data_IF_131460230590
#
_entry.id   IF_131460230590
#
_cell.length_a   1.000
_cell.length_b   1.000
_cell.length_c   1.000
_cell.angle_alpha   90.00
_cell.angle_beta   90.00
_cell.angle_gamma   90.00
#
_symmetry.space_group_name_H-M   'P 1'
#
loop_
_entity.id
_entity.type
_entity.pdbx_description
1 polymer ?
#
# COMPACT_ATOMS: atom_id res chain seq x y z
N UNK A 1 -67.82 16.43 -38.65
CA UNK A 1 -67.10 16.54 -39.62
C UNK A 1 -65.96 17.88 -39.32
N UNK A 2 -64.36 18.10 -39.68
CA UNK A 2 -63.81 17.95 -38.71
C UNK A 2 -62.48 19.42 -39.23
N UNK A 3 -61.56 19.25 -38.33
CA UNK A 3 -59.89 19.44 -38.44
C UNK A 3 -59.13 19.38 -37.38
N UNK A 4 -58.06 18.86 -36.72
CA UNK A 4 -57.07 17.85 -37.64
C UNK A 4 -56.20 17.60 -36.57
N UNK A 5 -55.64 16.07 -36.13
CA UNK A 5 -54.63 15.24 -36.41
C UNK A 5 -53.22 15.85 -36.37
N UNK A 6 -52.74 14.98 -35.31
CA UNK A 6 -51.92 14.03 -35.84
C UNK A 6 -50.94 13.07 -34.65
N UNK A 7 -51.49 12.21 -34.30
CA UNK A 7 -51.26 10.92 -34.42
C UNK A 7 -50.01 10.55 -35.87
N UNK A 8 -48.91 9.78 -34.95
CA UNK A 8 -47.78 8.72 -35.78
C UNK A 8 -47.93 7.68 -34.60
N UNK A 9 -48.05 6.69 -35.25
CA UNK A 9 -47.89 5.53 -35.11
C UNK A 9 -47.17 4.96 -36.68
N UNK A 10 -46.33 3.98 -36.34
CA UNK A 10 -46.02 2.78 -37.45
C UNK A 10 -45.08 2.91 -38.97
N UNK A 11 -44.15 2.75 -38.66
CA UNK A 11 -43.27 1.49 -39.68
C UNK A 11 -41.96 1.40 -39.39
N UNK A 12 -42.03 -0.20 -39.30
CA UNK A 12 -40.88 -0.71 -39.11
C UNK A 12 -39.57 -0.57 -40.01
N UNK A 13 -38.05 -0.98 -39.66
CA UNK A 13 -37.25 -1.70 -40.59
C UNK A 13 -36.07 -2.55 -39.42
N UNK A 14 -35.74 -3.53 -39.56
CA UNK A 14 -34.72 -4.37 -38.59
C UNK A 14 -33.68 -4.12 -39.35
N UNK A 15 -32.20 -3.69 -38.83
CA UNK A 15 -31.61 -5.37 -38.97
C UNK A 15 -31.09 -4.93 -37.67
N UNK A 16 -29.81 -5.82 -37.24
CA UNK A 16 -29.82 -7.20 -37.15
C UNK A 16 -28.87 -7.87 -35.89
N UNK A 17 -28.90 -8.75 -34.97
CA UNK A 17 -28.59 -9.55 -34.87
C UNK A 17 -27.03 -9.09 -33.68
N UNK A 18 -27.04 -9.06 -32.70
CA UNK A 18 -25.71 -9.55 -31.95
C UNK A 18 -25.96 -9.67 -30.49
N UNK A 19 -25.76 -11.47 -30.71
CA UNK A 19 -25.21 -12.04 -29.15
C UNK A 19 -25.57 -11.87 -27.81
N UNK A 20 -26.88 -12.42 -27.40
CA UNK A 20 -27.13 -12.78 -25.65
C UNK A 20 -26.04 -13.91 -25.51
N UNK A 21 -25.36 -13.77 -24.73
CA UNK A 21 -24.86 -14.79 -23.85
C UNK A 21 -25.55 -15.41 -22.87
N UNK A 22 -26.12 -16.53 -23.16
CA UNK A 22 -26.91 -17.36 -22.13
C UNK A 22 -26.28 -17.26 -20.54
N UNK A 23 -26.56 -17.27 -19.84
CA UNK A 23 -26.18 -17.63 -18.33
C UNK A 23 -26.44 -19.17 -18.33
N UNK A 24 -25.50 -19.85 -17.83
CA UNK A 24 -25.47 -21.40 -18.13
C UNK A 24 -25.89 -21.55 -16.10
N UNK A 25 -26.45 -22.19 -15.43
CA UNK A 25 -26.73 -22.68 -14.29
C UNK A 25 -25.47 -23.75 -13.57
N UNK A 26 -24.71 -23.39 -12.94
CA UNK A 26 -23.82 -24.12 -12.32
C UNK A 26 -24.28 -25.65 -11.80
N UNK A 27 -24.23 -26.80 -12.33
CA UNK A 27 -24.75 -28.17 -11.69
C UNK A 27 -23.44 -28.87 -11.06
N UNK A 28 -23.79 -28.41 -9.45
CA UNK A 28 -22.94 -29.45 -8.84
C UNK A 28 -22.87 -30.96 -9.23
N UNK A 29 -22.30 -31.77 -9.46
CA UNK A 29 -21.45 -33.33 -9.78
C UNK A 29 -20.31 -33.61 -9.13
N UNK A 30 -20.63 -34.24 -8.14
CA UNK A 30 -19.69 -35.02 -7.27
C UNK A 30 -18.49 -35.64 -7.84
N UNK A 31 -16.95 -35.31 -7.77
CA UNK A 31 -15.88 -36.38 -8.20
C UNK A 31 -15.17 -36.67 -6.90
N UNK A 32 -15.58 -37.51 -5.94
CA UNK A 32 -14.49 -38.17 -5.09
C UNK A 32 -13.59 -39.22 -6.04
N UNK A 33 -12.02 -38.98 -5.96
CA UNK A 33 -10.66 -40.05 -5.43
C UNK A 33 -11.21 -40.84 -4.50
N UNK A 34 -11.19 -41.80 -4.45
CA UNK A 34 -10.37 -43.47 -3.67
C UNK A 34 -9.22 -43.42 -3.49
N UNK A 35 -8.87 -42.81 -2.44
CA UNK A 35 -7.06 -43.73 -1.77
C UNK A 35 -7.36 -44.40 -1.07
N UNK A 36 -7.28 -45.71 -1.03
CA UNK A 36 -7.36 -46.36 -0.15
C UNK A 36 -5.84 -47.06 0.26
N UNK A 37 -4.94 -47.00 1.19
CA UNK A 37 -3.91 -47.35 2.09
C UNK A 37 -2.90 -47.66 2.10
N UNK A 38 -1.78 -47.04 2.16
CA UNK A 38 -0.77 -47.03 2.70
C UNK A 38 -0.06 -46.44 3.86
N UNK A 39 0.81 -46.95 4.53
CA UNK A 39 1.06 -46.37 6.11
C UNK A 39 2.73 -45.53 5.55
N UNK A 40 2.94 -44.99 6.39
CA UNK A 40 4.36 -44.88 6.89
C UNK A 40 5.14 -43.46 6.61
N UNK A 41 5.58 -42.51 7.19
CA UNK A 41 6.74 -41.49 7.44
C UNK A 41 6.23 -39.96 6.75
N UNK A 42 5.83 -38.95 7.88
CA UNK A 42 6.41 -37.64 7.75
C UNK A 42 7.94 -37.57 7.55
N UNK A 43 8.34 -37.19 7.07
CA UNK A 43 10.04 -36.53 6.73
C UNK A 43 9.58 -35.14 6.01
N UNK A 44 9.97 -33.98 6.60
CA UNK A 44 9.72 -32.64 6.04
C UNK A 44 11.25 -32.30 5.36
N UNK A 45 10.88 -31.49 4.40
CA UNK A 45 11.76 -30.51 4.20
C UNK A 45 12.64 -31.30 3.00
N UNK A 46 13.41 -30.20 1.63
CA UNK A 46 13.47 -28.75 1.77
C UNK A 46 12.97 -28.01 0.21
N UNK A 47 12.94 -26.74 0.48
CA UNK A 47 12.57 -25.74 -0.79
C UNK A 47 14.20 -25.64 -1.65
N UNK A 48 14.04 -24.80 -2.70
CA UNK A 48 15.30 -24.92 -3.84
C UNK A 48 15.94 -23.60 -3.93
N UNK A 49 16.89 -22.79 -3.17
CA UNK A 49 17.29 -21.92 -2.87
C UNK A 49 18.66 -22.15 -3.11
N UNK A 50 19.24 -22.29 -4.35
CA UNK A 50 21.21 -22.70 -4.72
C UNK A 50 21.69 -21.51 -5.68
N UNK A 51 21.62 -20.83 -4.88
CA UNK A 51 22.72 -19.83 -5.29
C UNK A 51 24.51 -20.34 -5.34
N UNK A 52 24.82 -20.28 -6.67
CA UNK A 52 25.79 -20.35 -7.42
C UNK A 52 27.18 -19.44 -6.67
N UNK A 53 28.06 -19.27 -5.91
CA UNK A 53 28.85 -18.72 -5.91
C UNK A 53 30.12 -18.19 -7.19
N UNK A 54 30.23 -17.29 -7.86
CA UNK A 54 31.26 -17.30 -8.85
C UNK A 54 32.28 -15.85 -7.98
N UNK A 55 33.51 -17.36 -7.52
CA UNK A 55 34.43 -15.95 -7.20
C UNK A 55 35.64 -15.11 -7.88
N UNK A 56 35.97 -14.32 -8.02
CA UNK A 56 37.18 -13.64 -8.79
C UNK A 56 38.85 -14.39 -8.16
N UNK A 57 39.42 -14.85 -9.47
CA UNK A 57 40.96 -15.51 -8.26
C UNK A 57 41.45 -14.14 -9.35
N UNK A 58 42.19 -13.35 -8.61
CA UNK A 58 44.01 -13.27 -8.77
C UNK A 58 44.64 -12.44 -10.06
N UNK A 59 44.78 -11.74 -10.18
CA UNK A 59 45.34 -10.34 -10.55
C UNK A 59 46.98 -10.53 -9.90
N UNK A 60 47.96 -10.89 -10.92
CA UNK A 60 49.23 -10.74 -10.93
C UNK A 60 49.77 -9.41 -11.13
N UNK A 61 49.90 -8.31 -10.35
CA UNK A 61 51.00 -7.26 -10.71
C UNK A 61 52.20 -7.41 -9.89
N UNK A 62 53.10 -7.69 -11.18
CA UNK A 62 54.93 -7.29 -11.30
C UNK A 62 55.22 -5.87 -10.61
N UNK A 63 56.66 -5.94 -9.75
CA UNK A 63 56.53 -4.56 -9.41
C UNK A 63 57.92 -4.33 -10.44
N UNK A 64 58.00 -2.67 -10.67
CA UNK A 64 59.76 -2.45 -11.05
C UNK A 64 60.00 -1.31 -10.20
N UNK A 65 60.69 -0.72 -9.31
CA UNK A 65 61.56 0.60 -9.57
C UNK A 65 61.00 1.49 -8.73
N UNK A 66 61.82 1.84 -7.68
CA UNK A 66 62.00 3.07 -6.88
C UNK A 66 62.18 3.96 -7.51
N UNK A 67 61.95 5.45 -7.36
CA UNK A 67 62.50 6.94 -7.60
C UNK A 67 62.72 7.65 -6.40
N UNK A 68 63.78 8.27 -5.74
CA UNK A 68 63.48 9.10 -4.70
C UNK A 68 62.83 10.43 -4.99
N UNK A 69 62.83 10.85 -3.89
CA UNK A 69 62.20 12.52 -4.55
C UNK A 69 63.45 13.37 -4.34
N UNK A 70 63.32 14.65 -5.12
CA UNK A 70 64.32 15.67 -5.35
C UNK A 70 63.83 16.42 -3.69
N UNK A 71 65.02 16.87 -2.88
CA UNK A 71 65.06 17.47 -1.80
C UNK A 71 65.23 18.95 -1.54
N UNK A 72 65.10 19.73 -0.48
CA UNK A 72 64.53 21.46 -0.27
C UNK A 72 64.44 22.36 -1.06
N UNK A 73 64.18 23.13 -1.35
CA UNK A 73 64.54 24.65 -1.68
C UNK A 73 64.27 25.57 -0.76
N UNK A 74 65.09 26.49 0.05
CA UNK A 74 64.95 27.51 0.44
C UNK A 74 64.88 29.17 -0.30
N UNK A 75 63.98 29.39 0.44
CA UNK A 75 64.01 30.79 0.38
C UNK A 75 62.44 31.39 -0.23
N UNK A 76 62.22 32.34 0.73
CA UNK A 76 62.51 33.68 1.43
C UNK A 76 60.79 33.91 2.33
N UNK A 77 61.03 34.88 3.80
CA UNK A 77 60.00 35.21 4.65
C UNK A 77 59.31 36.14 3.85
N UNK A 78 57.68 35.92 4.59
CA UNK A 78 57.07 37.30 5.23
C UNK A 78 56.36 37.59 3.80
N UNK A 79 54.80 37.63 3.42
CA UNK A 79 53.74 38.33 3.98
C UNK A 79 52.55 38.00 4.29
N UNK A 80 52.10 38.44 5.69
CA UNK A 80 51.06 37.83 6.33
C UNK A 80 49.42 38.31 5.57
N UNK A 81 49.11 36.57 5.22
CA UNK A 81 47.59 36.95 4.73
C UNK A 81 46.97 36.03 5.90
N UNK A 82 46.10 37.05 6.42
CA UNK A 82 45.14 36.75 7.56
C UNK A 82 44.35 36.11 7.15
N UNK A 83 44.09 34.73 7.49
CA UNK A 83 43.15 33.74 7.33
C UNK A 83 41.91 34.25 7.29
N UNK A 84 41.20 34.88 6.55
CA UNK A 84 39.83 35.25 7.21
C UNK A 84 38.71 33.31 6.84
N UNK A 85 38.64 32.81 8.40
CA UNK A 85 37.91 31.74 8.54
C UNK A 85 36.33 32.39 8.25
N UNK A 86 36.26 32.32 6.99
CA UNK A 86 34.34 32.50 6.39
C UNK A 86 33.94 31.33 7.00
N UNK A 87 33.27 31.22 8.22
CA UNK A 87 32.62 30.44 8.96
C UNK A 87 31.12 29.88 8.32
N UNK A 88 31.74 29.20 7.04
CA UNK A 88 30.46 28.27 6.49
C UNK A 88 30.03 27.76 7.47
N UNK A 89 28.67 28.50 7.66
CA UNK A 89 27.34 27.97 7.94
C UNK A 89 26.74 27.07 7.18
N UNK A 90 27.15 25.78 7.32
CA UNK A 90 26.27 24.88 6.78
C UNK A 90 24.82 24.94 7.09
N UNK A 91 24.19 25.15 5.34
CA UNK A 91 22.95 25.02 5.77
C UNK A 91 22.97 23.79 5.66
N UNK A 92 22.23 22.91 7.13
CA UNK A 92 22.51 21.70 7.14
C UNK A 92 20.12 21.81 6.50
N UNK A 93 20.35 21.29 5.38
CA UNK A 93 19.05 21.20 4.18
C UNK A 93 18.46 20.27 5.24
N UNK A 94 17.25 20.19 6.04
CA UNK A 94 16.65 19.84 6.95
C UNK A 94 15.94 18.46 5.83
N UNK A 95 16.23 17.40 6.19
CA UNK A 95 15.47 15.98 5.26
C UNK A 95 14.10 16.50 4.98
N UNK A 96 13.42 15.83 3.91
CA UNK A 96 12.13 16.13 3.30
C UNK A 96 11.32 14.45 3.22
N UNK A 97 10.28 14.97 3.20
CA UNK A 97 9.36 13.49 2.94
C UNK A 97 10.09 12.89 1.71
N UNK A 98 10.15 13.80 0.56
CA UNK A 98 10.55 13.64 -0.86
C UNK A 98 12.02 12.88 -0.96
N UNK A 99 12.84 12.99 0.12
CA UNK A 99 13.92 12.34 0.15
C UNK A 99 13.66 10.77 0.71
N UNK A 100 12.86 10.68 1.19
CA UNK A 100 12.60 9.50 1.71
C UNK A 100 12.13 8.14 0.92
N UNK A 101 10.68 9.07 0.13
CA UNK A 101 9.76 8.40 -0.39
C UNK A 101 9.99 7.13 -1.51
N UNK A 102 9.65 6.16 -1.90
CA UNK A 102 10.09 5.04 -3.15
C UNK A 102 9.44 6.60 -3.91
N UNK A 103 10.47 5.78 -5.55
CA UNK A 103 9.65 5.92 -6.84
C UNK A 103 8.61 6.12 -7.09
N UNK A 104 8.05 7.27 -7.93
CA UNK A 104 6.34 7.22 -8.29
C UNK A 104 6.02 5.74 -8.77
N UNK A 105 7.02 4.75 -9.40
CA UNK A 105 6.20 3.42 -9.75
C UNK A 105 6.48 2.62 -8.45
N UNK A 106 7.43 3.05 -7.26
CA UNK A 106 7.05 1.68 -6.19
C UNK A 106 6.46 2.57 -5.42
N UNK A 107 5.90 3.65 -5.26
CA UNK A 107 4.72 4.05 -5.06
C UNK A 107 3.13 3.71 -5.27
N UNK A 108 3.28 3.93 -6.89
CA UNK A 108 1.74 3.77 -7.40
C UNK A 108 1.82 1.62 -7.31
N UNK A 109 2.99 1.36 -7.35
CA UNK A 109 2.57 -0.22 -6.91
C UNK A 109 1.60 -0.50 -6.08
N UNK A 110 2.57 -0.12 -4.75
CA UNK A 110 1.78 -0.35 -3.45
C UNK A 110 0.63 0.45 -3.28
N UNK A 111 0.43 1.31 -3.57
CA UNK A 111 -1.54 1.76 -3.67
C UNK A 111 -2.18 0.89 -4.50
N UNK A 112 -1.72 0.47 -5.74
CA UNK A 112 -2.37 -0.51 -6.61
C UNK A 112 -2.78 -1.82 -5.61
N UNK A 113 -1.52 -2.47 -4.94
CA UNK A 113 -1.89 -3.26 -4.38
C UNK A 113 -2.65 -3.53 -3.09
N UNK A 114 -2.26 -2.53 -2.42
CA UNK A 114 -3.15 -2.44 -1.28
C UNK A 114 -4.73 -2.54 -1.34
N UNK A 115 -5.19 -1.42 -2.69
CA UNK A 115 -6.97 -1.40 -3.02
C UNK A 115 -7.21 -3.13 -3.62
N UNK A 116 -6.20 -3.89 -4.08
CA UNK A 116 -6.52 -5.52 -4.55
C UNK A 116 -6.72 -5.90 -3.26
N UNK A 117 -5.76 -5.97 -2.51
CA UNK A 117 -5.90 -6.55 -0.74
C UNK A 117 -6.78 -6.18 -0.39
N UNK A 118 -7.72 -5.03 -0.17
CA UNK A 118 -8.78 -3.98 0.05
C UNK A 118 -10.05 -4.88 -0.21
N UNK A 119 -10.36 -4.88 -1.88
CA UNK A 119 -11.30 -5.55 -2.92
C UNK A 119 -11.24 -7.57 -1.85
N UNK A 120 -10.05 -7.74 -1.84
CA UNK A 120 -10.16 -9.34 -1.39
C UNK A 120 -10.95 -9.47 -0.20
N UNK A 121 -10.15 -8.73 0.33
CA UNK A 121 -10.83 -8.92 1.95
C UNK A 121 -12.33 -8.49 2.11
N UNK A 122 -13.17 -7.60 1.54
CA UNK A 122 -14.25 -6.85 1.36
C UNK A 122 -14.93 -7.95 0.86
N UNK A 123 -14.39 -8.68 -0.20
CA UNK A 123 -15.40 -9.40 -1.14
C UNK A 123 -15.46 -10.98 0.07
N UNK A 124 -14.63 -11.25 0.49
CA UNK A 124 -14.60 -12.41 1.22
C UNK A 124 -15.73 -12.32 2.69
N UNK A 125 -15.43 -10.37 3.11
CA UNK A 125 -16.94 -10.42 4.10
C UNK A 125 -18.00 -10.11 3.78
N UNK A 126 -18.28 -9.92 2.23
CA UNK A 126 -19.67 -10.04 1.93
C UNK A 126 -20.05 -11.28 1.92
N UNK A 127 -19.21 -12.56 2.16
CA UNK A 127 -20.07 -13.90 1.63
C UNK A 127 -19.95 -14.28 3.28
N UNK A 128 -19.55 -13.28 4.48
CA UNK A 128 -19.56 -13.59 6.01
C UNK A 128 -20.84 -12.60 6.67
N UNK A 129 -21.08 -11.99 6.23
CA UNK A 129 -22.16 -10.72 6.27
C UNK A 129 -22.89 -10.86 6.31
N UNK A 130 -23.69 -10.78 8.35
CA UNK A 130 -24.95 -11.47 8.93
C UNK A 130 -26.18 -10.59 8.32
N UNK A 131 -26.09 -9.20 7.52
CA UNK A 131 -27.61 -9.11 7.23
C UNK A 131 -27.21 -8.72 5.59
N UNK A 132 -28.11 -8.31 4.96
CA UNK A 132 -28.57 -8.24 3.76
C UNK A 132 -28.09 -7.22 3.67
N UNK A 133 -28.19 -6.25 4.12
CA UNK A 133 -27.96 -4.52 3.98
C UNK A 133 -26.34 -4.20 3.67
N UNK A 134 -25.97 -4.74 4.76
CA UNK A 134 -24.24 -5.54 5.02
C UNK A 134 -23.62 -5.69 3.92
N UNK A 135 -24.21 -6.53 3.23
CA UNK A 135 -24.11 -7.73 1.58
C UNK A 135 -23.94 -6.21 0.81
N UNK A 136 -24.65 -5.66 0.53
CA UNK A 136 -25.11 -4.76 -0.35
C UNK A 136 -24.06 -3.33 -0.63
N UNK A 137 -23.94 -3.14 0.83
CA UNK A 137 -23.23 -1.91 1.15
C UNK A 137 -21.40 -2.29 0.81
N UNK A 138 -21.00 -3.59 1.86
CA UNK A 138 -19.63 -4.16 1.16
C UNK A 138 -19.44 -4.53 -0.11
N UNK A 139 -20.30 -5.05 -0.58
CA UNK A 139 -20.45 -5.05 -2.24
C UNK A 139 -19.86 -4.30 -2.82
N UNK A 140 -20.51 -2.88 -2.26
CA UNK A 140 -20.13 -1.16 -3.19
C UNK A 140 -18.85 -0.93 -3.21
N UNK A 141 -18.52 -1.23 -1.74
CA UNK A 141 -17.07 -0.87 -1.57
C UNK A 141 -15.97 -1.87 -1.61
N UNK A 142 -16.19 -2.75 -2.17
CA UNK A 142 -15.26 -4.04 -2.99
C UNK A 142 -15.31 -3.48 -4.01
N UNK A 143 -15.91 -3.20 -4.65
CA UNK A 143 -16.18 -2.76 -6.76
C UNK A 143 -15.38 -1.48 -6.37
N UNK A 144 -15.54 -0.84 -5.85
CA UNK A 144 -14.70 0.55 -5.74
C UNK A 144 -13.40 0.24 -5.40
N UNK A 145 -12.85 -0.64 -4.87
CA UNK A 145 -11.46 -0.74 -4.13
C UNK A 145 -11.07 -1.67 -5.29
N UNK A 146 -11.75 -2.15 -6.29
CA UNK A 146 -11.09 -3.08 -7.50
C UNK A 146 -11.02 -1.93 -8.37
N UNK A 147 -11.92 -1.15 -8.96
CA UNK A 147 -11.90 0.06 -9.88
C UNK A 147 -11.12 0.69 -9.50
N UNK A 148 -10.67 1.25 -8.43
CA UNK A 148 -9.26 1.72 -7.85
C UNK A 148 -7.80 1.35 -8.30
N UNK A 149 -8.15 -0.13 -7.68
CA UNK A 149 -6.48 -0.98 -8.21
C UNK A 149 -6.44 -1.41 -9.97
N UNK A 150 -7.50 -0.88 -10.54
CA UNK A 150 -7.26 -1.14 -11.80
C UNK A 150 -6.95 0.67 -12.31
N UNK A 151 -7.28 1.24 -11.86
CA UNK A 151 -6.99 2.88 -12.46
C UNK A 151 -5.70 3.65 -12.15
N UNK A 152 -5.22 2.56 -10.89
CA UNK A 152 -3.50 2.71 -10.44
C UNK A 152 -2.70 2.29 -11.45
N UNK A 153 -3.21 0.55 -11.79
CA UNK A 153 -2.47 0.17 -12.80
C UNK A 153 -2.28 1.01 -13.88
N UNK A 154 -3.93 1.35 -14.14
CA UNK A 154 -3.84 1.91 -15.88
C UNK A 154 -2.95 3.61 -16.36
N UNK A 155 -3.07 4.24 -14.69
CA UNK A 155 -1.49 5.09 -14.91
C UNK A 155 -0.35 5.11 -14.19
N UNK A 156 0.00 3.56 -14.19
CA UNK A 156 1.27 3.10 -14.37
C UNK A 156 1.83 2.71 -15.80
N UNK A 157 0.99 1.85 -16.33
CA UNK A 157 1.05 1.59 -17.65
C UNK A 157 1.00 2.67 -18.77
N UNK A 158 0.06 3.48 -18.30
CA UNK A 158 0.29 4.98 -19.11
C UNK A 158 1.84 5.79 -19.26
N UNK A 159 2.34 5.88 -18.08
CA UNK A 159 3.06 6.20 -17.53
C UNK A 159 4.68 5.24 -18.46
N UNK A 160 4.50 4.14 -18.88
CA UNK A 160 5.09 3.69 -19.45
C UNK A 160 6.05 2.29 -18.60
N UNK A 161 5.23 2.19 -17.49
CA UNK A 161 5.92 1.58 -16.31
C UNK A 161 4.80 0.36 -15.99
N UNK A 162 5.65 -1.14 -16.36
CA UNK A 162 4.82 -2.62 -16.09
C UNK A 162 4.34 -2.33 -14.75
N UNK A 163 3.03 -2.32 -14.27
CA UNK A 163 2.37 -1.96 -13.01
C UNK A 163 2.71 -3.29 -12.28
N UNK A 164 2.02 -4.41 -12.84
CA UNK A 164 2.21 -5.64 -12.30
C UNK A 164 3.51 -5.87 -11.69
N UNK A 165 4.19 -5.87 -12.54
CA UNK A 165 6.19 -6.02 -12.01
C UNK A 165 6.46 -5.51 -11.11
N UNK A 166 6.22 -4.34 -10.59
CA UNK A 166 6.33 -3.56 -9.92
C UNK A 166 5.25 -4.16 -8.58
N UNK A 167 4.23 -4.09 -8.29
CA UNK A 167 3.55 -5.03 -7.90
C UNK A 167 3.69 -6.16 -6.97
N UNK A 168 4.70 -7.23 -8.01
CA UNK A 168 5.13 -8.20 -7.41
C UNK A 168 6.46 -7.91 -6.41
N UNK A 169 7.21 -7.01 -6.70
CA UNK A 169 8.30 -6.65 -5.98
C UNK A 169 7.64 -6.34 -4.87
N UNK A 170 6.99 -5.83 -4.24
CA UNK A 170 6.07 -5.15 -3.15
C UNK A 170 5.20 -6.08 -2.50
N UNK A 171 4.92 -7.05 -3.77
CA UNK A 171 3.40 -8.27 -2.82
C UNK A 171 3.67 -9.02 -1.17
N UNK A 172 5.39 -9.65 -1.48
CA UNK A 172 5.52 -10.14 0.14
C UNK A 172 5.24 -9.32 1.43
N UNK A 173 5.54 -7.95 1.18
CA UNK A 173 6.11 -6.95 2.44
C UNK A 173 4.36 -6.85 2.24
N UNK A 174 3.23 -6.43 1.62
CA UNK A 174 2.47 -6.12 1.76
C UNK A 174 1.45 -7.21 2.22
N UNK A 175 1.54 -8.32 1.70
CA UNK A 175 1.07 -9.74 2.14
C UNK A 175 1.17 -9.88 3.96
N UNK A 176 2.01 -9.81 4.16
CA UNK A 176 2.94 -10.07 5.45
C UNK A 176 2.33 -8.96 6.45
N UNK A 177 2.39 -7.84 5.73
CA UNK A 177 1.35 -6.51 6.95
C UNK A 177 -0.62 -6.99 6.62
N UNK A 178 -0.77 -7.49 5.85
CA UNK A 178 -2.15 -7.74 5.31
C UNK A 178 -2.77 -9.36 6.65
N UNK A 179 -1.73 -10.03 6.79
CA UNK A 179 -1.69 -10.95 7.58
C UNK A 179 -1.47 -10.60 8.95
N UNK A 180 -0.58 -10.12 9.38
CA UNK A 180 -0.66 -9.05 10.85
C UNK A 180 -2.12 -8.69 11.42
N UNK A 181 -2.62 -7.53 10.29
CA UNK A 181 -3.73 -7.02 10.20
C UNK A 181 -5.20 -7.23 10.52
N UNK A 182 -5.24 -9.34 10.01
CA UNK A 182 -6.40 -9.53 9.01
C UNK A 182 -7.52 -9.55 10.11
N UNK A 183 -7.55 -9.29 11.55
CA UNK A 183 -8.80 -9.33 12.77
C UNK A 183 -8.79 -11.00 12.39
N UNK A 184 -9.28 -11.29 14.11
CA UNK A 184 -9.92 -12.78 14.65
C UNK A 184 -11.18 -13.00 13.80
N UNK A 185 -12.27 -12.22 13.71
CA UNK A 185 -13.34 -12.26 13.19
C UNK A 185 -14.25 -11.48 12.29
N UNK A 186 -15.44 -11.45 12.21
CA UNK A 186 -15.95 -10.58 11.12
C UNK A 186 -16.03 -8.90 11.63
N UNK A 187 -15.85 -8.89 12.75
CA UNK A 187 -15.92 -7.14 13.29
C UNK A 187 -14.98 -6.71 13.40
N UNK A 188 -13.53 -7.26 13.71
CA UNK A 188 -12.33 -6.66 13.41
C UNK A 188 -11.64 -6.89 12.69
N UNK A 189 -12.19 -7.46 10.99
CA UNK A 189 -12.15 -7.69 9.67
C UNK A 189 -12.58 -6.73 9.58
N UNK A 190 -13.80 -6.37 9.33
CA UNK A 190 -14.54 -4.86 8.55
C UNK A 190 -13.56 -3.94 9.24
N UNK A 191 -13.13 -3.72 11.09
CA UNK A 191 -12.68 -2.36 11.20
C UNK A 191 -11.37 -2.67 10.89
N UNK A 192 -10.54 -3.06 10.55
CA UNK A 192 -9.28 -3.51 9.76
C UNK A 192 -9.56 -2.67 8.25
N UNK A 193 -10.31 -3.03 7.27
CA UNK A 193 -10.96 -2.52 6.08
C UNK A 193 -11.28 -0.76 6.22
N UNK A 194 -11.71 -0.73 7.33
CA UNK A 194 -12.34 0.68 7.66
C UNK A 194 -10.87 1.67 8.37
N UNK A 195 -10.46 1.00 9.40
CA UNK A 195 -9.13 2.01 9.67
C UNK A 195 -7.46 1.82 9.50
N UNK A 196 -6.94 0.51 8.89
CA UNK A 196 -5.88 0.24 8.60
C UNK A 196 -6.02 0.76 7.02
N UNK A 197 -6.74 0.72 6.15
CA UNK A 197 -7.22 1.69 5.14
C UNK A 197 -7.43 2.99 4.89
N UNK A 198 -7.74 3.50 5.92
CA UNK A 198 -7.58 5.00 5.95
C UNK A 198 -6.38 5.43 6.39
N UNK A 199 -5.46 5.10 7.45
CA UNK A 199 -4.24 5.71 7.65
C UNK A 199 -3.56 5.38 6.40
N UNK A 200 -3.50 4.29 6.40
CA UNK A 200 -2.37 4.13 4.74
C UNK A 200 -3.13 4.86 3.52
N UNK A 201 -4.04 4.98 3.10
CA UNK A 201 -4.53 6.28 2.27
C UNK A 201 -3.84 7.55 2.60
N UNK A 202 -4.20 8.15 4.15
CA UNK A 202 -3.67 9.54 4.55
C UNK A 202 -2.33 9.41 4.44
N UNK A 203 -1.72 8.18 4.71
CA UNK A 203 0.23 8.46 4.71
C UNK A 203 0.70 8.45 3.05
N UNK A 204 -0.19 7.84 1.98
CA UNK A 204 -0.19 7.60 0.47
C UNK A 204 -0.63 8.98 0.22
N UNK A 205 -1.28 9.90 0.36
CA UNK A 205 -1.46 11.36 0.24
C UNK A 205 -0.95 11.78 0.54
N UNK A 206 0.03 12.09 1.69
CA UNK A 206 1.25 12.76 1.70
C UNK A 206 2.40 12.63 1.45
N UNK A 207 2.21 11.40 0.77
CA UNK A 207 3.42 10.70 -0.14
C UNK A 207 3.75 11.48 -1.71
N UNK A 208 1.84 11.16 -2.06
CA UNK A 208 1.84 11.95 -3.55
C UNK A 208 2.05 13.15 -3.21
N UNK A 209 1.70 13.69 -2.96
CA UNK A 209 1.60 15.40 -2.55
C UNK A 209 3.56 15.60 -2.58
N UNK A 210 4.17 14.73 -1.77
CA UNK A 210 5.50 14.81 -1.87
C UNK A 210 6.22 14.93 -3.22
N UNK A 211 5.84 13.80 -3.92
CA UNK A 211 5.83 13.66 -5.72
C UNK A 211 5.45 14.77 -6.35
N UNK A 212 4.70 15.69 -5.98
CA UNK A 212 4.06 16.90 -6.51
C UNK A 212 3.50 16.35 -8.18
N UNK A 213 3.87 16.81 -9.23
CA UNK A 213 2.92 16.60 -10.37
C UNK A 213 3.17 15.48 -11.12
N UNK A 214 4.75 15.07 -10.99
CA UNK A 214 4.71 13.68 -11.23
C UNK A 214 3.94 12.54 -10.65
N UNK A 215 3.23 12.62 -9.18
CA UNK A 215 2.48 11.50 -9.02
C UNK A 215 0.97 12.27 -9.44
N UNK A 216 0.55 13.05 -9.89
CA UNK A 216 -0.56 13.92 -10.42
C UNK A 216 -1.90 12.42 -11.20
N UNK A 217 -1.15 11.66 -11.67
CA UNK A 217 -2.46 10.74 -12.07
C UNK A 217 -2.47 9.67 -11.11
N UNK A 218 -2.24 9.33 -10.29
CA UNK A 218 -1.92 8.59 -8.97
C UNK A 218 -3.46 8.79 -7.86
N UNK A 219 -2.80 10.03 -7.71
CA UNK A 219 -4.14 11.12 -6.33
C UNK A 219 -5.32 10.58 -6.95
N UNK A 220 -6.12 10.29 -7.62
CA UNK A 220 -7.67 9.96 -8.07
C UNK A 220 -7.90 8.49 -7.29
N UNK A 221 -7.18 7.97 -7.21
CA UNK A 221 -6.61 6.42 -6.68
C UNK A 221 -6.71 5.78 -5.40
N UNK A 222 -6.64 7.33 -4.96
CA UNK A 222 -6.56 7.02 -3.38
C UNK A 222 -7.74 7.94 -2.41
N UNK A 223 -8.42 8.53 -3.45
CA UNK A 223 -9.65 9.55 -2.88
C UNK A 223 -11.03 9.19 -2.99
N UNK A 224 -11.81 9.42 -1.76
CA UNK A 224 -13.11 9.40 -1.96
C UNK A 224 -13.88 9.47 -0.29
N UNK A 225 -14.74 10.05 0.10
CA UNK A 225 -15.28 9.81 1.41
C UNK A 225 -16.82 8.92 1.30
N UNK A 226 -17.04 8.59 0.55
CA UNK A 226 -18.18 7.94 0.29
C UNK A 226 -17.89 6.45 0.90
N UNK A 227 -17.01 5.74 0.20
CA UNK A 227 -16.79 4.36 1.26
C UNK A 227 -16.38 4.36 2.98
N UNK A 228 -15.72 5.60 3.36
CA UNK A 228 -15.57 5.05 4.56
C UNK A 228 -16.85 5.54 5.56
N UNK A 229 -18.03 6.41 4.66
CA UNK A 229 -19.12 6.31 5.16
C UNK A 229 -19.83 4.97 5.42
N UNK A 230 -19.78 4.33 4.36
CA UNK A 230 -20.70 2.94 4.60
C UNK A 230 -19.59 1.98 5.16
N UNK A 231 -18.40 2.17 5.39
CA UNK A 231 -18.35 0.97 6.41
C UNK A 231 -18.12 1.50 7.90
N UNK A 232 -18.23 2.71 8.18
CA UNK A 232 -18.40 3.56 9.19
C UNK A 232 -20.00 3.06 9.97
N UNK A 233 -21.09 3.29 8.17
CA UNK A 233 -22.74 2.47 9.23
C UNK A 233 -22.68 1.66 9.89
N UNK A 234 -21.85 0.80 8.74
CA UNK A 234 -21.99 -1.00 9.09
C UNK A 234 -21.11 -1.04 10.44
N UNK A 235 -20.06 -0.47 11.34
CA UNK A 235 -19.56 -1.16 11.97
C UNK A 235 -20.60 -0.06 13.45
N UNK A 236 -20.57 0.99 13.28
CA UNK A 236 -21.44 1.66 14.10
C UNK A 236 -22.94 1.20 14.80
N UNK A 237 -23.64 0.10 13.34
CA UNK A 237 -24.92 -0.43 13.44
C UNK A 237 -24.17 -1.52 14.57
N UNK A 238 -22.99 -2.10 14.52
CA UNK A 238 -22.48 -3.46 15.36
C UNK A 238 -22.89 -2.90 16.42
N UNK A 239 -21.89 -1.67 16.64
CA UNK A 239 -21.56 -1.20 18.03
C UNK A 239 -22.99 -0.70 18.96
N UNK A 240 -24.09 -0.64 18.39
CA UNK A 240 -24.93 -0.06 19.52
C UNK A 240 -25.42 -0.93 19.92
N UNK A 241 -25.37 -0.64 21.53
CA UNK A 241 -25.90 -1.55 22.43
C UNK A 241 -24.64 -2.62 22.97
N UNK A 242 -23.74 -2.82 22.53
CA UNK A 242 -22.72 -3.87 22.70
C UNK A 242 -21.31 -3.32 23.12
N UNK A 243 -21.71 -2.89 24.56
CA UNK A 243 -20.49 -2.18 24.89
C UNK A 243 -19.33 -3.84 25.05
N UNK A 244 -19.55 -4.63 25.09
CA UNK A 244 -18.13 -5.89 24.71
C UNK A 244 -17.22 -5.65 23.79
N UNK A 245 -18.20 -5.31 22.87
CA UNK A 245 -18.04 -5.37 20.78
C UNK A 245 -17.10 -4.00 20.61
N UNK A 246 -17.18 -2.45 21.46
CA UNK A 246 -16.41 -1.72 21.54
C UNK A 246 -15.43 -1.65 22.91
N UNK A 247 -15.17 -2.12 23.31
CA UNK A 247 -13.71 -2.42 24.26
C UNK A 247 -13.02 -3.22 23.59
N UNK A 248 -13.36 -4.13 23.07
CA UNK A 248 -12.66 -5.11 22.15
C UNK A 248 -11.96 -4.49 20.61
N UNK A 249 -13.18 -3.66 20.06
CA UNK A 249 -12.79 -3.27 18.92
C UNK A 249 -11.78 -1.81 19.67
N UNK A 250 -12.27 -1.13 19.94
CA UNK A 250 -11.29 -0.44 20.43
C UNK A 250 -9.56 -0.88 20.49
N UNK A 251 -9.33 -1.87 21.41
CA UNK A 251 -8.15 -2.36 21.46
C UNK A 251 -7.54 -2.92 20.54
N UNK A 252 -7.84 -3.53 19.36
CA UNK A 252 -8.05 -3.62 17.91
C UNK A 252 -7.31 -2.39 17.20
N UNK A 253 -8.66 -1.96 17.11
CA UNK A 253 -8.17 -0.38 17.13
C UNK A 253 -6.62 0.14 17.14
N UNK A 254 -6.01 0.59 18.24
CA UNK A 254 -4.52 0.44 18.65
C UNK A 254 -3.57 -0.55 17.87
N UNK A 255 -3.94 -1.55 18.14
CA UNK A 255 -2.72 -2.41 17.34
C UNK A 255 -2.70 -1.81 16.12
N UNK A 256 -4.13 -2.38 15.10
CA UNK A 256 -3.82 -2.14 13.68
C UNK A 256 -2.99 -0.89 13.37
N UNK A 257 -3.12 0.28 14.10
CA UNK A 257 -2.86 1.62 13.60
C UNK A 257 -0.92 1.49 14.15
N UNK A 258 -0.86 0.82 15.21
CA UNK A 258 0.51 0.17 15.35
C UNK A 258 1.14 -0.09 14.08
N UNK A 259 0.79 -1.37 13.87
CA UNK A 259 0.67 -2.10 12.77
C UNK A 259 0.54 -1.58 11.45
N UNK A 260 0.15 -0.22 11.20
CA UNK A 260 0.13 0.30 10.25
C UNK A 260 0.68 1.75 9.86
N UNK A 261 0.98 2.33 11.23
CA UNK A 261 2.73 3.33 11.31
C UNK A 261 3.52 2.12 10.85
N UNK A 262 4.18 0.94 11.42
CA UNK A 262 5.36 0.46 10.55
C UNK A 262 5.19 0.44 9.25
N UNK A 263 4.21 -0.45 8.67
CA UNK A 263 3.89 -0.28 7.36
C UNK A 263 4.36 0.86 6.65
N UNK A 264 3.86 2.31 7.19
CA UNK A 264 4.75 3.62 6.39
C UNK A 264 6.04 3.50 6.41
N UNK A 265 6.61 3.35 7.78
CA UNK A 265 7.90 3.02 8.06
C UNK A 265 8.64 2.72 7.44
N UNK A 266 8.11 1.30 6.75
CA UNK A 266 8.63 -0.04 5.88
C UNK A 266 8.69 0.88 4.40
N UNK A 267 7.58 1.40 4.36
CA UNK A 267 7.91 1.83 2.56
C UNK A 267 7.92 3.12 2.41
N UNK A 268 8.84 3.59 4.03
CA UNK A 268 9.62 4.72 3.33
C UNK A 268 11.51 4.02 3.46
N UNK A 269 11.24 2.63 3.00
CA UNK A 269 12.83 2.62 3.21
C UNK A 269 13.46 2.36 4.12
N UNK A 270 12.45 2.04 5.78
CA UNK A 270 13.06 2.05 7.01
C UNK A 270 12.57 1.01 7.60
N UNK A 271 12.91 -0.32 7.53
CA UNK A 271 12.58 -1.37 8.02
C UNK A 271 12.27 -1.45 9.64
N UNK A 272 11.34 -2.51 10.32
CA UNK A 272 11.21 -2.66 11.48
C UNK A 272 12.64 -3.28 12.06
N UNK A 273 13.54 -3.12 13.09
CA UNK A 273 14.81 -3.25 13.61
C UNK A 273 15.88 -2.58 12.95
N UNK A 274 15.72 -1.69 12.21
CA UNK A 274 16.96 -0.80 11.29
C UNK A 274 17.53 0.06 12.80
N UNK A 275 19.48 -0.51 12.62
CA UNK A 275 19.70 0.29 13.25
C UNK A 275 19.80 1.50 13.29
N UNK A 276 19.77 2.48 14.55
CA UNK A 276 19.33 4.10 14.36
C UNK A 276 20.87 4.76 13.68
N UNK A 277 21.89 4.26 13.62
CA UNK A 277 22.69 4.49 13.28
C UNK A 277 22.49 4.30 11.29
N UNK A 278 21.95 3.25 10.92
CA UNK A 278 21.15 3.07 9.52
C UNK A 278 20.37 3.79 9.17
N UNK A 279 19.46 4.80 10.08
CA UNK A 279 18.23 5.46 9.79
C UNK A 279 19.48 6.89 9.35
N UNK A 280 19.06 7.20 8.07
CA UNK A 280 19.44 8.68 7.40
C UNK A 280 18.91 9.66 8.91
N UNK A 281 20.13 10.82 9.13
CA UNK A 281 19.60 11.61 10.25
C UNK A 281 18.59 12.41 9.83
N UNK A 282 17.93 12.96 10.46
CA UNK A 282 16.39 13.51 10.56
C UNK A 282 15.58 12.82 9.75
N UNK A 283 15.56 11.51 9.61
CA UNK A 283 14.27 10.76 8.99
C UNK A 283 13.29 10.29 9.97
N UNK A 284 13.85 10.43 11.10
CA UNK A 284 12.45 10.07 12.66
C UNK A 284 12.09 11.27 12.68
N UNK A 285 12.45 12.19 12.64
CA UNK A 285 12.10 13.59 12.87
C UNK A 285 10.65 14.04 11.79
N UNK A 286 11.11 13.73 10.63
CA UNK A 286 10.29 13.46 9.71
C UNK A 286 8.91 12.27 9.51
N UNK A 287 9.24 11.16 10.08
CA UNK A 287 8.10 10.26 10.53
C UNK A 287 7.42 10.49 11.85
N UNK A 288 8.12 11.21 12.61
CA UNK A 288 6.96 11.74 13.86
C UNK A 288 6.86 12.73 13.46
N UNK A 289 6.87 13.70 12.52
CA UNK A 289 5.33 14.78 12.10
C UNK A 289 4.53 14.28 11.23
N UNK A 290 4.96 13.29 10.39
CA UNK A 290 3.84 12.69 9.53
C UNK A 290 2.59 11.46 10.67
N UNK A 291 3.55 10.70 11.25
CA UNK A 291 2.72 10.06 12.71
C UNK A 291 1.88 11.08 13.25
N UNK A 292 2.03 12.14 13.47
CA UNK A 292 1.50 13.15 14.56
C UNK A 292 -0.19 13.21 13.73
N UNK A 293 0.23 13.89 12.22
CA UNK A 293 -0.93 14.03 11.65
C UNK A 293 -1.87 12.68 11.45
N UNK A 294 -1.29 11.71 11.32
CA UNK A 294 -1.67 10.21 10.94
C UNK A 294 -2.93 9.53 12.11
N UNK A 295 -2.25 10.02 13.59
CA UNK A 295 -2.74 9.75 14.88
C UNK A 295 -3.79 10.94 15.20
N UNK A 296 -3.80 11.95 14.65
CA UNK A 296 -4.79 13.05 15.41
C UNK A 296 -5.86 12.95 13.98
N UNK A 297 -5.71 12.42 12.83
CA UNK A 297 -7.09 11.70 12.13
C UNK A 297 -7.74 10.57 12.38
N UNK A 298 -6.76 9.46 13.08
CA UNK A 298 -7.13 8.35 13.39
C UNK A 298 -7.65 8.34 14.47
N UNK A 299 -7.87 9.35 15.43
CA UNK A 299 -8.39 9.59 16.94
C UNK A 299 -9.70 9.77 16.42
N UNK A 300 -9.95 10.95 15.02
CA UNK A 300 -11.12 11.57 15.02
C UNK A 300 -12.27 10.10 14.36
N UNK A 301 -11.45 9.44 13.42
CA UNK A 301 -12.67 8.15 13.45
C UNK A 301 -12.76 6.92 14.18
N UNK A 302 -12.10 6.95 15.33
CA UNK A 302 -11.99 6.03 16.76
C UNK A 302 -13.42 6.83 17.23
N UNK A 303 -13.46 8.31 17.65
CA UNK A 303 -14.18 9.15 18.06
C UNK A 303 -15.44 8.90 17.69
N UNK A 304 -15.83 8.90 16.16
CA UNK A 304 -16.45 9.15 15.60
C UNK A 304 -17.09 7.39 15.84
N UNK A 305 -16.76 6.71 16.04
CA UNK A 305 -17.57 5.08 15.95
C UNK A 305 -17.81 4.70 17.54
N UNK A 306 -17.14 6.06 18.14
CA UNK A 306 -17.84 6.37 20.06
C UNK A 306 -16.47 5.08 20.63
N UNK A 307 -15.42 4.98 20.31
CA UNK A 307 -14.29 4.13 20.48
C UNK A 307 -13.35 5.17 20.98
N UNK A 308 -12.92 4.55 22.41
CA UNK A 308 -11.81 5.26 22.31
C UNK A 308 -10.19 4.76 22.09
N UNK A 309 -10.13 5.68 21.77
CA UNK A 309 -8.48 6.10 21.04
C UNK A 309 -7.44 5.66 21.82
#
# INVERSE_FOLDING_TARGET
MPSSESDWTRSASTPRSEKFTTVVPYRNSEVRPVLEGRKGCIQRAPHPNMVVAVGPALVHVGGEALAEPPGPQRGNPMIGGGVVVRRMTAVTEELQLADLIPDVPGTGARIAYLQLLQFQELSSLVTDAPELTAKQELGRVAALSLQRHQAAIAALDEAGVAGTTHMRRTADELNEFAERVAGRDWDERILTCHLAASILRDFYAEVLEAHGEAAAPLRPTIVHEDVQAELHGIIAGRLRGNFVLADRLAMWGRRITGDSLLAGRRALGIPVGTPAESVREGADAVLDEINARLMAEHSRRMNALGLAA
#
